data_IF_228108765704
#
_entry.id   IF_228108765704
#
_cell.length_a   1.000
_cell.length_b   1.000
_cell.length_c   1.000
_cell.angle_alpha   90.00
_cell.angle_beta   90.00
_cell.angle_gamma   90.00
#
_symmetry.space_group_name_H-M   'P 1'
#
loop_
_entity.id
_entity.type
_entity.pdbx_description
1 polymer ?
#
# COMPACT_ATOMS: atom_id res chain seq x y z
N UNK A 1 21.50 9.90 0.49
CA UNK A 1 20.37 9.86 2.27
C UNK A 1 19.89 11.63 1.89
N UNK A 2 18.62 11.49 2.49
CA UNK A 2 18.14 12.94 2.50
C UNK A 2 17.14 12.96 3.88
N UNK A 3 17.39 14.25 4.24
CA UNK A 3 16.52 14.81 5.16
C UNK A 3 15.58 15.99 4.95
N UNK A 4 14.40 15.79 5.33
CA UNK A 4 13.18 16.85 5.37
C UNK A 4 12.46 16.93 6.15
N UNK A 5 11.69 18.11 6.02
CA UNK A 5 11.18 18.48 7.24
C UNK A 5 9.36 19.25 6.18
N UNK A 6 8.33 18.29 6.96
CA UNK A 6 7.19 19.09 6.11
C UNK A 6 6.25 19.54 7.34
N UNK A 7 5.59 20.29 6.67
CA UNK A 7 3.88 20.57 7.52
C UNK A 7 3.06 20.12 7.03
N UNK A 8 2.67 19.51 7.60
CA UNK A 8 1.38 18.73 6.75
C UNK A 8 0.19 18.47 7.31
N UNK A 9 -1.24 19.11 6.69
CA UNK A 9 -2.41 18.86 7.50
C UNK A 9 -2.98 17.28 7.23
N UNK A 10 -3.63 16.64 7.81
CA UNK A 10 -4.36 15.32 8.08
C UNK A 10 -5.43 15.45 8.65
N UNK A 11 -6.46 15.48 7.90
CA UNK A 11 -7.87 15.94 8.59
C UNK A 11 -7.99 16.78 9.25
N UNK A 12 -8.37 17.17 11.30
CA UNK A 12 -8.25 17.93 12.49
C UNK A 12 -6.79 18.13 12.67
N UNK A 13 -5.51 17.87 12.60
CA UNK A 13 -4.16 17.51 12.71
C UNK A 13 -3.64 18.40 11.86
N UNK A 14 -2.75 19.01 12.36
CA UNK A 14 -1.58 19.88 11.79
C UNK A 14 -0.46 19.00 12.37
N UNK A 15 0.62 19.03 11.65
CA UNK A 15 1.66 18.64 12.36
C UNK A 15 3.38 18.89 11.24
N UNK A 16 4.28 18.99 12.01
CA UNK A 16 5.57 19.03 11.44
C UNK A 16 6.05 17.74 11.35
N UNK A 17 6.22 17.03 10.53
CA UNK A 17 7.13 15.96 10.67
C UNK A 17 8.67 16.34 9.59
N UNK A 18 9.81 15.59 10.74
CA UNK A 18 10.85 15.58 10.21
C UNK A 18 11.40 14.20 10.08
N UNK A 19 11.72 13.62 8.50
CA UNK A 19 11.92 12.67 8.06
C UNK A 19 13.01 12.74 7.09
N UNK A 20 13.87 11.15 7.52
CA UNK A 20 15.05 10.60 6.45
C UNK A 20 14.20 9.94 5.56
N UNK A 21 15.31 9.89 3.81
CA UNK A 21 14.72 9.10 3.08
C UNK A 21 15.81 8.73 2.75
N UNK A 22 16.11 7.84 1.91
CA UNK A 22 16.77 6.71 1.40
C UNK A 22 16.27 6.19 -0.13
N UNK A 23 17.25 6.44 -1.14
CA UNK A 23 16.79 5.78 -1.78
C UNK A 23 18.12 4.73 -2.30
N UNK A 24 17.75 3.47 -2.79
CA UNK A 24 18.10 2.08 -2.56
C UNK A 24 18.01 1.05 -3.35
N UNK A 25 18.48 0.41 -4.25
CA UNK A 25 18.15 -1.09 -5.04
C UNK A 25 17.81 -0.11 -6.71
N UNK A 26 19.26 0.70 -6.76
CA UNK A 26 18.86 2.02 -8.11
C UNK A 26 19.39 1.07 -9.35
N UNK A 27 18.48 0.76 -10.26
CA UNK A 27 18.98 0.52 -11.74
C UNK A 27 18.74 1.40 -12.86
N UNK A 28 19.32 2.34 -12.67
CA UNK A 28 18.83 3.52 -13.88
C UNK A 28 18.98 2.76 -15.70
N UNK A 29 17.91 3.17 -16.49
CA UNK A 29 17.21 4.27 -15.86
C UNK A 29 15.82 3.63 -15.71
N UNK A 30 15.90 2.31 -14.91
CA UNK A 30 14.37 1.28 -15.15
C UNK A 30 14.03 1.69 -13.73
N UNK A 31 14.43 1.40 -13.10
CA UNK A 31 13.77 1.40 -11.29
C UNK A 31 14.68 1.58 -9.79
N UNK A 32 13.88 2.01 -9.17
CA UNK A 32 14.63 2.72 -8.21
C UNK A 32 13.60 2.12 -6.58
N UNK A 33 14.28 1.83 -5.93
CA UNK A 33 13.58 1.49 -3.98
C UNK A 33 13.84 3.35 -3.36
N UNK A 34 12.52 3.66 -3.03
CA UNK A 34 12.44 4.40 -1.85
C UNK A 34 12.69 3.60 -0.50
N UNK A 35 12.92 4.30 0.40
CA UNK A 35 12.40 4.39 1.49
C UNK A 35 12.47 5.23 2.47
N UNK A 36 11.45 5.46 3.65
CA UNK A 36 11.09 7.08 4.78
C UNK A 36 11.04 6.32 5.50
N UNK A 37 11.53 7.08 6.79
CA UNK A 37 10.85 7.17 8.06
C UNK A 37 10.65 8.39 8.36
N UNK A 38 9.65 8.83 9.30
CA UNK A 38 9.46 10.52 9.95
C UNK A 38 9.05 10.68 11.28
N UNK A 39 9.05 11.61 11.83
CA UNK A 39 8.31 11.72 13.24
C UNK A 39 7.31 13.06 12.85
N UNK A 40 6.41 12.81 13.50
CA UNK A 40 5.71 14.27 14.13
C UNK A 40 5.87 14.90 15.44
N UNK A 41 6.42 13.61 16.17
CA UNK A 41 6.39 13.93 17.71
C UNK A 41 5.26 13.53 18.46
N UNK A 42 4.29 14.03 18.90
CA UNK A 42 3.46 13.54 19.64
C UNK A 42 2.00 14.01 18.52
N UNK A 43 1.95 14.05 17.32
CA UNK A 43 1.05 13.97 16.16
C UNK A 43 1.90 12.18 15.83
N UNK A 44 2.72 11.39 15.68
CA UNK A 44 2.89 10.35 15.54
C UNK A 44 4.04 9.70 14.47
N UNK A 45 4.01 8.84 14.21
CA UNK A 45 5.19 8.69 12.94
C UNK A 45 4.98 7.71 12.27
N UNK A 46 5.51 7.62 10.53
CA UNK A 46 5.40 7.04 9.89
C UNK A 46 6.86 6.58 9.29
N UNK A 47 6.55 5.01 8.92
CA UNK A 47 8.00 4.64 8.11
C UNK A 47 7.01 3.67 6.84
N UNK A 48 7.87 3.64 5.83
CA UNK A 48 7.42 3.06 4.92
C UNK A 48 8.58 3.33 3.27
N UNK A 49 8.00 2.28 2.59
CA UNK A 49 8.78 2.48 1.01
C UNK A 49 7.82 2.52 0.07
N UNK A 50 8.49 3.01 -1.35
CA UNK A 50 8.22 2.58 -2.48
C UNK A 50 8.92 1.83 -3.19
N UNK A 51 8.25 0.99 -4.37
CA UNK A 51 9.07 0.45 -5.41
C UNK A 51 8.75 1.08 -6.97
N UNK A 52 9.78 1.98 -7.36
CA UNK A 52 9.50 2.67 -8.78
C UNK A 52 10.17 2.09 -9.69
N UNK A 53 9.04 1.95 -11.14
CA UNK A 53 9.76 1.52 -12.32
C UNK A 53 9.00 2.65 -13.00
N UNK A 54 10.26 2.77 -14.46
CA UNK A 54 10.22 3.73 -15.63
C UNK A 54 9.94 2.33 -16.55
N UNK A 55 9.15 2.84 -17.81
CA UNK A 55 8.66 1.72 -18.95
C UNK A 55 8.85 2.82 -20.16
N UNK A 56 9.50 2.67 -20.69
CA UNK A 56 9.32 3.82 -21.97
C UNK A 56 8.49 2.97 -22.79
N UNK A 57 7.14 3.81 -23.43
CA UNK A 57 5.58 3.08 -24.30
C UNK A 57 5.73 4.03 -25.16
N UNK A 58 5.41 3.57 -26.52
CA UNK A 58 4.90 4.77 -27.82
C UNK A 58 5.48 5.62 -27.45
N UNK A 59 6.64 6.34 -27.06
CA UNK A 59 7.37 7.59 -27.13
C UNK A 59 6.96 8.17 -25.67
N UNK A 60 6.19 7.53 -24.52
CA UNK A 60 5.95 8.15 -23.30
C UNK A 60 6.96 7.65 -22.38
N UNK A 61 7.25 7.78 -21.12
CA UNK A 61 7.62 7.00 -19.85
C UNK A 61 6.16 6.40 -19.29
N UNK A 62 5.80 5.35 -19.12
CA UNK A 62 5.14 4.99 -17.91
C UNK A 62 5.90 4.95 -16.74
N UNK A 63 5.46 5.82 -15.49
CA UNK A 63 5.83 5.40 -14.15
C UNK A 63 4.74 4.81 -13.46
N UNK A 64 5.35 3.66 -13.20
CA UNK A 64 4.50 2.87 -11.77
C UNK A 64 5.42 2.67 -10.79
N UNK A 65 4.18 3.13 -9.53
CA UNK A 65 4.81 2.53 -8.17
C UNK A 65 4.27 2.23 -7.12
N UNK A 66 4.38 1.33 -6.67
CA UNK A 66 4.12 0.60 -5.22
C UNK A 66 4.08 0.94 -3.84
N UNK A 67 3.26 1.37 -3.39
CA UNK A 67 4.11 2.05 -1.93
C UNK A 67 3.02 0.94 -0.52
N UNK A 68 3.98 0.95 -0.16
CA UNK A 68 3.61 0.13 1.53
C UNK A 68 4.46 1.53 2.86
N UNK A 69 3.28 1.65 3.77
CA UNK A 69 3.80 1.94 5.04
C UNK A 69 2.90 1.71 5.82
N UNK A 70 3.80 2.14 7.20
CA UNK A 70 2.89 2.09 8.86
C UNK A 70 3.07 3.13 9.18
N UNK A 71 1.65 3.73 9.76
CA UNK A 71 1.26 4.76 10.89
C UNK A 71 1.18 4.58 11.86
N UNK A 72 1.81 5.39 12.90
CA UNK A 72 1.49 5.10 14.27
C UNK A 72 1.20 6.39 14.60
N UNK A 73 0.89 6.06 16.00
CA UNK A 73 0.58 7.34 17.19
C UNK A 73 -0.86 7.61 17.33
N UNK A 74 -1.31 9.21 17.62
CA UNK A 74 -2.57 10.11 16.99
C UNK A 74 -2.74 9.77 15.66
N UNK A 75 -2.13 10.60 15.07
CA UNK A 75 -2.91 10.03 13.56
C UNK A 75 -3.11 8.77 12.82
N UNK A 76 -2.94 7.46 13.64
CA UNK A 76 -3.26 6.29 13.40
C UNK A 76 -5.03 6.08 13.30
N UNK A 77 -4.98 7.08 14.56
CA UNK A 77 -6.59 7.12 15.41
C UNK A 77 -7.31 7.93 14.33
N UNK A 78 -6.78 8.72 13.56
CA UNK A 78 -7.89 9.16 12.55
C UNK A 78 -8.31 8.18 11.62
N UNK A 79 -7.78 6.94 11.57
CA UNK A 79 -8.49 6.12 10.64
C UNK A 79 -8.28 6.07 9.32
N UNK A 80 -8.09 4.63 8.60
CA UNK A 80 -7.15 4.18 7.63
C UNK A 80 -7.74 5.06 6.20
N UNK A 81 -9.01 5.18 5.98
CA UNK A 81 -9.55 6.04 5.07
C UNK A 81 -9.01 7.74 4.81
N UNK A 82 -9.09 8.22 6.06
CA UNK A 82 -8.49 9.85 5.78
C UNK A 82 -7.01 9.42 5.66
N UNK A 83 -6.38 8.87 6.48
CA UNK A 83 -4.80 8.78 5.61
C UNK A 83 -4.60 8.50 4.62
N UNK A 84 -5.28 7.08 3.74
CA UNK A 84 -5.50 7.13 2.53
C UNK A 84 -5.71 8.27 1.57
N UNK A 85 -6.85 9.11 1.77
CA UNK A 85 -7.23 10.20 0.88
C UNK A 85 -6.11 11.28 1.17
N UNK A 86 -5.71 11.27 2.25
CA UNK A 86 -4.75 12.21 2.29
C UNK A 86 -3.26 12.00 1.60
N UNK A 87 -2.59 10.89 1.55
CA UNK A 87 -1.70 10.34 1.10
C UNK A 87 -2.14 9.88 -0.43
N UNK A 88 -3.20 9.49 -1.57
CA UNK A 88 -3.57 9.99 -2.40
C UNK A 88 -3.14 11.45 -3.30
N UNK A 89 -4.13 12.40 -2.34
CA UNK A 89 -3.75 13.78 -2.65
C UNK A 89 -2.24 14.22 -3.12
N UNK A 90 -1.29 13.63 -1.90
CA UNK A 90 -0.28 14.15 -2.28
C UNK A 90 0.22 13.73 -2.66
N UNK A 91 0.53 12.26 -3.28
CA UNK A 91 0.93 11.78 -4.74
C UNK A 91 0.83 12.25 -6.02
N UNK A 92 -0.67 12.66 -6.25
CA UNK A 92 -1.26 13.27 -7.42
C UNK A 92 -0.82 14.94 -7.39
N UNK A 93 -0.64 15.06 -6.16
CA UNK A 93 -0.13 16.67 -6.38
C UNK A 93 1.84 16.50 -6.57
N UNK A 94 2.37 15.82 -6.08
CA UNK A 94 3.63 15.19 -6.66
C UNK A 94 3.71 14.74 -7.58
N UNK A 95 3.47 14.05 -8.50
CA UNK A 95 3.13 13.51 -9.71
C UNK A 95 2.90 14.73 -10.63
N UNK A 96 1.90 15.29 -10.48
CA UNK A 96 1.48 16.47 -11.35
C UNK A 96 2.88 17.92 -11.63
N UNK A 97 3.42 17.78 -10.25
CA UNK A 97 4.23 19.26 -10.18
C UNK A 97 5.88 18.44 -11.04
N UNK A 98 5.94 16.58 -10.73
CA UNK A 98 7.24 16.38 -11.03
C UNK A 98 7.29 15.91 -12.34
N UNK A 99 5.71 15.50 -13.44
CA UNK A 99 5.53 16.45 -15.14
C UNK A 99 6.22 16.82 -15.45
N UNK A 100 5.46 18.37 -14.92
CA UNK A 100 5.99 19.44 -15.33
C UNK A 100 7.24 19.77 -15.21
N UNK A 101 7.97 19.23 -14.49
CA UNK A 101 10.05 19.77 -13.94
C UNK A 101 10.10 18.34 -15.16
N UNK A 102 9.54 17.36 -15.65
CA UNK A 102 10.56 16.19 -16.10
C UNK A 102 10.47 16.50 -17.76
N UNK A 103 9.22 17.71 -18.00
CA UNK A 103 9.28 18.15 -20.04
C UNK A 103 8.18 17.56 -20.38
N UNK A 104 7.10 16.73 -18.97
CA UNK A 104 6.41 15.99 -19.72
C UNK A 104 4.78 17.02 -19.90
N UNK A 105 3.89 17.17 -20.62
CA UNK A 105 2.73 17.38 -20.56
C UNK A 105 2.19 17.51 -18.94
N UNK A 106 0.60 17.83 -18.89
CA UNK A 106 -0.22 17.20 -17.65
C UNK A 106 -0.03 15.58 -17.50
N UNK A 107 0.41 15.26 -16.08
CA UNK A 107 0.55 14.22 -15.97
C UNK A 107 -1.01 13.20 -16.01
N UNK A 108 -1.50 12.47 -17.09
CA UNK A 108 -2.62 11.59 -16.67
C UNK A 108 -2.70 11.03 -15.73
N UNK A 109 -2.53 10.86 -14.60
CA UNK A 109 -3.01 10.08 -13.85
C UNK A 109 -4.19 9.04 -14.08
N UNK A 110 -3.38 8.47 -14.71
CA UNK A 110 -4.55 6.51 -15.19
C UNK A 110 -4.55 6.27 -13.27
N UNK A 111 -5.75 6.58 -12.85
CA UNK A 111 -6.24 6.52 -11.83
C UNK A 111 -5.72 4.97 -11.08
N UNK A 112 -4.80 5.17 -9.97
CA UNK A 112 -3.84 3.29 -9.87
C UNK A 112 -5.07 2.69 -9.47
N UNK A 113 -5.39 1.49 -10.08
CA UNK A 113 -6.56 0.45 -10.41
C UNK A 113 -6.37 0.37 -8.47
N UNK A 114 -7.74 0.57 -8.27
CA UNK A 114 -7.67 0.14 -6.64
C UNK A 114 -6.52 -0.66 -5.98
N UNK A 115 -6.01 -0.55 -5.37
CA UNK A 115 -5.15 -1.36 -4.55
C UNK A 115 -6.09 -2.61 -4.05
N UNK A 116 -5.87 -3.96 -5.14
CA UNK A 116 -7.15 -4.80 -5.06
C UNK A 116 -6.79 -5.14 -3.16
N UNK A 117 -7.84 -4.53 -2.93
CA UNK A 117 -8.40 -5.26 -1.84
C UNK A 117 -8.58 -6.76 -1.82
N UNK A 118 -7.88 -7.86 -0.82
CA UNK A 118 -8.39 -9.03 -1.12
C UNK A 118 -9.74 -9.36 -1.12
N UNK A 119 -10.38 -9.41 -2.01
CA UNK A 119 -11.97 -9.64 -1.81
C UNK A 119 -12.57 -9.93 -0.50
N UNK A 120 -13.01 -9.37 -0.04
CA UNK A 120 -13.54 -10.09 1.05
C UNK A 120 -14.81 -11.18 0.93
N UNK A 121 -14.39 -12.24 0.38
CA UNK A 121 -15.59 -13.28 0.39
C UNK A 121 -15.71 -13.67 -0.85
N UNK A 122 -14.76 -14.46 -1.55
CA UNK A 122 -15.57 -15.88 -2.07
C UNK A 122 -15.52 -16.83 -1.12
N UNK A 123 -16.95 -16.68 -0.29
CA UNK A 123 -17.98 -17.77 0.37
C UNK A 123 -18.02 -18.78 -0.59
N UNK A 124 -16.84 -19.46 -0.72
CA UNK A 124 -16.95 -21.19 -1.07
C UNK A 124 -17.35 -21.77 -0.14
N UNK A 125 -18.13 -21.70 0.78
CA UNK A 125 -18.82 -22.95 1.95
C UNK A 125 -18.74 -23.86 1.06
N UNK A 126 -18.21 -24.77 1.66
CA UNK A 126 -18.52 -26.33 0.96
C UNK A 126 -19.72 -26.84 1.40
N UNK A 127 -20.64 -26.90 0.41
CA UNK A 127 -21.92 -27.62 0.70
C UNK A 127 -22.45 -28.35 1.94
N UNK A 128 -23.38 -28.33 3.06
CA UNK A 128 -23.65 -28.81 3.92
C UNK A 128 -23.63 -30.36 4.17
N UNK A 129 -23.49 -31.11 2.54
CA UNK A 129 -24.05 -32.14 2.31
C UNK A 129 -22.09 -32.75 2.60
N UNK A 130 -21.07 -32.30 1.78
CA UNK A 130 -20.14 -32.43 2.40
C UNK A 130 -19.68 -32.92 3.36
N UNK A 131 -19.96 -31.79 4.46
CA UNK A 131 -19.51 -32.14 6.52
C UNK A 131 -20.36 -33.49 6.21
N UNK A 132 -21.95 -33.83 5.81
CA UNK A 132 -22.30 -34.83 6.39
C UNK A 132 -21.93 -36.24 5.64
N UNK A 133 -21.15 -36.33 4.25
CA UNK A 133 -20.39 -37.36 4.34
C UNK A 133 -19.18 -37.48 4.34
N UNK A 134 -18.67 -36.26 5.16
CA UNK A 134 -17.21 -36.49 5.47
C UNK A 134 -17.36 -37.05 6.86
N UNK A 135 -18.16 -36.69 7.72
CA UNK A 135 -18.38 -37.16 8.87
C UNK A 135 -18.98 -38.93 9.33
N UNK A 136 -20.14 -39.21 8.09
CA UNK A 136 -20.22 -40.38 8.11
C UNK A 136 -18.57 -40.97 7.70
N UNK A 137 -18.06 -40.91 6.91
CA UNK A 137 -16.81 -41.54 6.33
C UNK A 137 -15.65 -41.92 7.88
N UNK A 138 -15.32 -40.73 8.47
CA UNK A 138 -14.93 -40.96 9.80
C UNK A 138 -15.48 -41.58 10.72
N UNK A 139 -16.61 -41.41 10.88
CA UNK A 139 -17.50 -42.21 11.62
C UNK A 139 -17.40 -43.72 11.63
N UNK A 140 -17.57 -44.31 10.15
CA UNK A 140 -17.21 -45.51 9.71
C UNK A 140 -16.54 -45.93 10.15
N UNK A 141 -14.95 -45.45 9.60
CA UNK A 141 -13.93 -45.59 10.14
C UNK A 141 -13.06 -45.77 11.35
N UNK A 142 -14.09 -44.82 12.12
CA UNK A 142 -13.67 -44.75 14.03
C UNK A 142 -13.99 -46.31 14.15
N UNK A 143 -15.61 -46.49 13.69
CA UNK A 143 -16.27 -48.03 14.36
C UNK A 143 -15.29 -48.82 13.80
N UNK A 144 -14.56 -49.25 12.82
CA UNK A 144 -13.98 -50.20 12.37
C UNK A 144 -12.52 -50.62 13.06
N UNK A 145 -12.37 -49.32 13.26
CA UNK A 145 -10.75 -49.06 14.33
C UNK A 145 -11.01 -49.63 15.88
N UNK A 146 -12.02 -49.52 16.23
CA UNK A 146 -12.96 -49.75 17.49
C UNK A 146 -13.00 -51.34 17.80
N UNK A 147 -13.50 -51.81 16.38
CA UNK A 147 -14.28 -52.85 16.53
C UNK A 147 -13.61 -54.53 16.43
N UNK A 148 -12.32 -54.14 16.33
CA UNK A 148 -11.09 -54.98 16.08
C UNK A 148 -10.39 -54.88 17.38
#
# INVERSE_FOLDING_TARGET
EYNAVTRTKIGPVSARFKGRIQLTDLDPPRSFRITGEGTGGAAGFAKGGASVTLVEDAGVTVLSYEVSAKVGGKIAQLGQRLIDSTAKKMSDEFFAEFAKLAGGGEAEAVAPAPAAEPEPGAKGGVPPWVWAVGAIAIAAVLIAVFAV
#
